data_IF_437117762465
#
_entry.id   IF_437117762465
#
_cell.length_a   1.000
_cell.length_b   1.000
_cell.length_c   1.000
_cell.angle_alpha   90.00
_cell.angle_beta   90.00
_cell.angle_gamma   90.00
#
_symmetry.space_group_name_H-M   'P 1'
#
loop_
_entity.id
_entity.type
_entity.pdbx_description
1 polymer ?
#
# COMPACT_ATOMS: atom_id res chain seq x y z
N UNK A 1 -8.34 14.56 21.28
CA UNK A 1 -7.45 15.87 22.06
C UNK A 1 -6.16 16.12 21.74
N UNK A 2 -6.05 17.19 20.79
CA UNK A 2 -4.64 17.51 19.72
C UNK A 2 -4.73 18.67 20.40
N UNK A 3 -3.75 19.08 21.00
CA UNK A 3 -3.36 20.20 21.76
C UNK A 3 -2.79 21.16 20.59
N UNK A 4 -3.28 22.36 20.38
CA UNK A 4 -2.86 23.06 19.22
C UNK A 4 -1.06 23.87 20.40
N UNK A 5 -0.06 22.68 19.71
CA UNK A 5 1.45 23.39 19.43
C UNK A 5 1.66 24.78 18.69
N UNK A 6 1.43 25.67 19.61
CA UNK A 6 1.74 26.96 19.21
C UNK A 6 3.00 26.94 18.87
N UNK A 7 3.13 28.23 17.72
CA UNK A 7 4.12 27.88 16.96
C UNK A 7 5.68 28.15 18.02
N UNK A 8 5.70 29.16 19.26
CA UNK A 8 6.60 28.94 20.54
C UNK A 8 6.95 27.63 20.78
N UNK A 9 6.25 26.59 20.91
CA UNK A 9 6.08 25.23 21.12
C UNK A 9 7.40 24.57 20.29
N UNK A 10 7.27 24.81 18.61
CA UNK A 10 7.62 24.51 17.64
C UNK A 10 8.84 24.78 17.67
N UNK A 11 9.65 26.08 17.68
CA UNK A 11 10.77 26.57 17.92
C UNK A 11 11.64 26.12 19.31
N UNK A 12 10.76 26.06 20.47
CA UNK A 12 11.25 25.50 21.19
C UNK A 12 12.19 24.27 21.11
N UNK A 13 11.48 23.05 20.50
CA UNK A 13 11.58 21.79 20.16
C UNK A 13 12.69 21.72 18.92
N UNK A 14 12.89 22.95 18.25
CA UNK A 14 13.63 22.93 17.18
C UNK A 14 15.16 23.50 17.98
N UNK A 15 14.90 24.20 19.04
CA UNK A 15 15.89 24.82 19.80
C UNK A 15 16.82 23.86 20.85
N UNK A 16 16.08 22.99 20.58
CA UNK A 16 16.08 21.86 21.97
C UNK A 16 17.04 20.76 21.02
N UNK A 17 16.68 20.68 19.41
CA UNK A 17 17.31 19.75 19.06
C UNK A 17 18.47 20.20 18.60
N UNK A 18 18.54 21.17 17.98
CA UNK A 18 20.30 21.81 17.77
C UNK A 18 21.15 21.92 18.88
N UNK A 19 20.30 21.91 20.48
CA UNK A 19 21.19 21.85 21.73
C UNK A 19 21.90 20.53 21.86
N UNK A 20 20.83 19.26 21.39
CA UNK A 20 21.07 18.22 21.78
C UNK A 20 22.20 17.66 20.33
N UNK A 21 21.99 18.38 19.25
CA UNK A 21 22.76 17.48 18.47
C UNK A 21 24.35 18.36 18.88
N UNK A 22 24.50 19.47 18.88
CA UNK A 22 25.91 20.37 19.39
C UNK A 22 26.25 19.24 20.70
N UNK A 23 25.48 18.70 21.82
CA UNK A 23 26.38 18.16 22.72
C UNK A 23 26.62 16.69 22.68
N UNK A 24 25.82 15.82 21.49
CA UNK A 24 26.28 14.93 21.26
C UNK A 24 27.52 15.28 20.41
N UNK A 25 27.85 16.36 19.08
CA UNK A 25 29.00 16.20 18.73
C UNK A 25 30.27 16.21 20.03
N UNK A 26 30.20 17.08 20.91
CA UNK A 26 31.29 17.62 21.82
C UNK A 26 31.21 15.74 22.63
N UNK A 27 30.39 15.87 22.96
CA UNK A 27 30.16 14.41 24.06
C UNK A 27 30.54 13.04 23.77
N UNK A 28 30.48 12.88 22.24
CA UNK A 28 30.54 11.27 21.59
C UNK A 28 31.51 11.79 20.66
N UNK A 29 30.86 11.95 19.26
CA UNK A 29 32.12 12.50 18.39
C UNK A 29 33.39 13.37 18.35
N UNK A 30 33.55 14.26 18.98
CA UNK A 30 34.74 14.98 19.08
C UNK A 30 35.62 13.89 19.68
N UNK A 31 35.69 13.12 21.42
CA UNK A 31 36.69 12.41 21.54
C UNK A 31 36.80 11.41 20.97
N UNK A 32 35.49 10.93 20.06
CA UNK A 32 36.07 9.62 19.26
C UNK A 32 37.01 10.18 18.25
N UNK A 33 36.98 11.22 17.37
CA UNK A 33 37.77 11.14 16.36
C UNK A 33 39.27 11.72 16.61
N UNK A 34 39.14 11.92 17.76
CA UNK A 34 40.72 12.45 18.23
C UNK A 34 40.96 11.26 19.08
N UNK A 35 40.57 10.01 19.59
CA UNK A 35 41.34 9.12 20.24
C UNK A 35 40.87 7.96 19.74
N UNK A 36 41.72 7.32 18.64
CA UNK A 36 41.56 6.35 17.70
C UNK A 36 42.13 4.61 18.63
N UNK A 37 41.20 4.72 19.75
CA UNK A 37 42.25 2.96 20.58
C UNK A 37 41.33 2.23 20.73
N UNK A 38 42.08 0.87 20.71
CA UNK A 38 40.91 -0.29 20.75
C UNK A 38 39.74 -0.35 21.75
N UNK A 39 40.13 0.23 22.51
CA UNK A 39 39.00 0.82 23.88
C UNK A 39 37.42 0.93 23.35
N UNK A 40 37.42 2.34 22.55
CA UNK A 40 36.55 2.39 21.50
C UNK A 40 35.55 1.51 21.01
N UNK A 41 36.63 0.84 20.06
CA UNK A 41 36.04 -0.54 19.13
C UNK A 41 35.18 -1.41 20.23
N UNK A 42 35.48 -1.78 21.14
CA UNK A 42 35.42 -2.61 22.12
C UNK A 42 33.95 -2.25 22.99
N UNK A 43 33.93 -0.80 23.10
CA UNK A 43 32.64 -0.14 23.81
C UNK A 43 31.81 -0.35 22.58
N UNK A 44 31.85 0.38 21.53
CA UNK A 44 30.77 0.12 20.15
C UNK A 44 30.25 -1.26 20.45
N UNK A 45 31.46 -2.36 20.41
CA UNK A 45 31.22 -3.67 20.55
C UNK A 45 29.80 -4.19 21.16
N UNK A 46 30.49 -3.19 22.27
CA UNK A 46 29.34 -3.91 23.59
C UNK A 46 28.24 -3.55 23.67
N UNK A 47 28.09 -2.01 23.00
CA UNK A 47 26.59 -1.27 22.92
C UNK A 47 26.04 -1.98 21.86
N UNK A 48 26.37 -2.46 20.51
CA UNK A 48 26.14 -3.10 19.71
C UNK A 48 25.48 -4.92 20.11
N UNK A 49 26.28 -5.30 20.87
CA UNK A 49 25.18 -6.71 21.60
C UNK A 49 24.82 -6.52 22.74
N UNK A 50 24.48 -5.56 23.39
CA UNK A 50 23.80 -4.76 24.67
C UNK A 50 22.31 -5.28 23.49
N UNK A 51 22.11 -4.10 22.40
CA UNK A 51 21.21 -3.83 21.26
C UNK A 51 20.74 -5.37 21.12
N UNK A 52 22.02 -6.16 20.54
CA UNK A 52 21.01 -7.30 20.12
C UNK A 52 20.38 -8.57 20.69
N UNK A 53 21.15 -8.48 22.10
CA UNK A 53 20.45 -8.97 23.06
C UNK A 53 19.42 -8.76 23.88
N UNK A 54 19.45 -7.26 23.76
CA UNK A 54 17.94 -6.64 23.77
C UNK A 54 16.71 -6.80 22.87
N UNK A 55 17.02 -7.15 21.19
CA UNK A 55 16.41 -7.32 20.67
C UNK A 55 15.98 -8.86 20.57
N UNK A 56 16.74 -9.63 21.15
CA UNK A 56 16.65 -11.38 21.45
C UNK A 56 15.82 -11.72 22.53
N UNK A 57 15.68 -10.53 23.66
CA UNK A 57 14.61 -10.66 24.60
C UNK A 57 13.70 -9.94 24.12
N UNK A 58 13.33 -9.50 23.25
CA UNK A 58 12.01 -9.20 22.34
C UNK A 58 11.97 -9.97 21.59
N UNK A 59 12.28 -10.62 21.09
CA UNK A 59 12.17 -12.17 20.49
C UNK A 59 11.35 -13.28 21.15
N UNK A 60 12.48 -13.66 22.19
CA UNK A 60 11.86 -14.67 22.84
C UNK A 60 10.81 -14.96 23.70
N UNK A 61 10.16 -13.33 23.63
CA UNK A 61 9.06 -13.26 24.35
C UNK A 61 8.75 -13.17 26.05
N UNK A 62 10.07 -12.87 26.78
CA UNK A 62 9.66 -12.58 27.98
C UNK A 62 9.85 -10.83 28.76
N UNK A 63 9.90 -10.22 27.52
CA UNK A 63 9.06 -8.94 27.39
C UNK A 63 7.78 -8.88 26.07
N UNK A 64 6.76 -8.32 26.85
CA UNK A 64 5.58 -8.50 26.86
C UNK A 64 5.50 -7.32 25.63
N UNK A 65 5.88 -7.75 23.84
CA UNK A 65 5.56 -6.88 23.10
C UNK A 65 4.18 -5.81 23.21
N UNK A 66 4.14 -4.77 22.28
CA UNK A 66 2.63 -3.66 22.33
C UNK A 66 1.69 -4.47 21.90
N UNK A 67 2.26 -5.08 20.53
CA UNK A 67 1.85 -5.84 19.62
C UNK A 67 1.19 -7.22 19.98
N UNK A 68 1.23 -7.67 21.13
CA UNK A 68 0.76 -8.77 21.61
C UNK A 68 -0.72 -8.66 22.18
N UNK A 69 -1.48 -7.85 21.59
CA UNK A 69 -3.08 -7.58 22.25
C UNK A 69 -3.69 -7.77 20.96
N UNK A 70 -5.30 -8.62 21.68
CA UNK A 70 -5.93 -9.44 21.55
C UNK A 70 -6.71 -8.36 20.49
N UNK A 71 -6.97 -7.48 20.42
CA UNK A 71 -7.35 -6.50 19.40
C UNK A 71 -6.39 -5.77 17.89
N UNK A 72 -5.22 -6.51 18.35
CA UNK A 72 -4.70 -6.53 16.79
C UNK A 72 -4.49 -7.54 16.12
N UNK A 73 -5.08 -9.04 16.77
CA UNK A 73 -5.32 -9.97 16.44
C UNK A 73 -6.44 -10.05 15.04
N UNK A 74 -7.62 -8.89 15.61
CA UNK A 74 -8.86 -8.81 14.70
C UNK A 74 -8.05 -7.79 13.57
N UNK A 75 -7.01 -7.11 13.85
CA UNK A 75 -6.32 -5.89 12.46
C UNK A 75 -5.90 -7.18 11.72
N UNK A 76 -4.92 -7.92 11.94
CA UNK A 76 -4.42 -8.88 11.57
C UNK A 76 -5.17 -9.71 10.43
N UNK A 77 -6.42 -10.25 11.28
CA UNK A 77 -7.61 -10.94 10.52
C UNK A 77 -7.65 -9.68 9.37
N UNK A 78 -8.37 -8.38 9.62
CA UNK A 78 -8.76 -7.62 8.56
C UNK A 78 -7.81 -7.55 7.43
N UNK A 79 -6.46 -7.51 7.62
CA UNK A 79 -5.53 -7.17 6.62
C UNK A 79 -5.65 -8.78 5.31
N UNK A 80 -6.16 -9.81 5.77
CA UNK A 80 -6.53 -10.71 4.83
C UNK A 80 -8.08 -10.62 4.29
N UNK A 81 -8.62 -10.18 5.08
CA UNK A 81 -10.16 -9.66 4.35
C UNK A 81 -10.31 -9.02 2.83
N UNK A 82 -8.72 -8.60 2.27
CA UNK A 82 -8.93 -8.61 1.00
C UNK A 82 -9.54 -8.72 -0.46
N UNK A 83 -10.53 -8.64 -0.23
CA UNK A 83 -11.35 -9.87 -1.40
C UNK A 83 -11.84 -9.21 -2.97
N UNK A 84 -10.19 -9.25 -2.97
CA UNK A 84 -9.93 -8.93 -4.83
C UNK A 84 -9.28 -9.53 -5.61
N UNK A 85 -8.93 -10.23 -6.31
CA UNK A 85 -10.55 -10.40 -7.14
C UNK A 85 -11.44 -11.26 -6.12
N UNK A 86 -12.83 -10.55 -5.78
CA UNK A 86 -13.64 -11.26 -5.32
C UNK A 86 -13.91 -12.72 -5.73
N UNK A 87 -14.32 -13.37 -4.86
CA UNK A 87 -14.23 -15.39 -5.61
C UNK A 87 -15.54 -15.58 -6.70
N UNK A 88 -16.65 -14.85 -6.74
CA UNK A 88 -17.27 -14.51 -7.81
C UNK A 88 -16.95 -14.29 -8.91
N UNK A 89 -15.91 -13.70 -9.18
CA UNK A 89 -15.34 -12.63 -10.42
C UNK A 89 -14.11 -13.56 -11.35
N UNK A 90 -14.94 -13.62 -12.48
CA UNK A 90 -14.08 -14.86 -13.42
C UNK A 90 -13.20 -13.91 -14.12
N UNK A 91 -12.33 -14.68 -14.35
CA UNK A 91 -10.99 -14.41 -15.90
C UNK A 91 -11.94 -13.84 -17.11
N UNK A 92 -12.23 -12.61 -17.53
CA UNK A 92 -12.65 -12.34 -18.41
C UNK A 92 -11.58 -12.43 -19.81
N UNK A 93 -10.54 -11.72 -19.84
CA UNK A 93 -9.18 -11.42 -20.15
C UNK A 93 -8.33 -11.08 -19.62
N UNK A 94 -6.91 -11.62 -20.61
CA UNK A 94 -5.79 -10.80 -20.05
C UNK A 94 -5.23 -10.23 -21.37
N UNK A 95 -4.83 -9.07 -21.17
CA UNK A 95 -4.19 -8.55 -22.13
C UNK A 95 -2.91 -7.10 -21.35
N UNK A 96 -1.99 -7.64 -22.34
CA UNK A 96 -0.57 -6.66 -21.92
C UNK A 96 -0.63 -7.75 -20.31
N UNK A 97 -0.34 -6.89 -19.42
CA UNK A 97 -0.05 -6.68 -17.77
C UNK A 97 -1.17 -7.12 -17.18
N UNK A 98 -2.57 -6.34 -17.70
CA UNK A 98 -3.65 -6.33 -17.59
C UNK A 98 -4.71 -7.53 -17.58
N UNK A 99 -5.54 -8.24 -16.30
CA UNK A 99 -6.45 -9.07 -16.30
C UNK A 99 -7.07 -8.69 -16.31
N UNK A 100 -8.02 -8.81 -16.87
CA UNK A 100 -9.82 -7.99 -16.78
C UNK A 100 -10.74 -8.83 -15.87
N UNK A 101 -11.06 -8.49 -14.96
CA UNK A 101 -12.00 -9.55 -13.93
C UNK A 101 -13.53 -9.26 -13.82
N UNK A 102 -14.66 -10.13 -14.26
CA UNK A 102 -16.22 -10.01 -14.36
C UNK A 102 -16.73 -10.52 -13.19
N UNK A 103 -17.44 -9.80 -12.86
CA UNK A 103 -18.68 -10.16 -11.99
C UNK A 103 -20.25 -10.11 -12.98
N UNK A 104 -20.60 -10.82 -12.94
CA UNK A 104 -21.71 -11.55 -14.01
C UNK A 104 -22.90 -10.85 -13.08
N UNK A 105 -23.52 -9.62 -13.74
CA UNK A 105 -24.81 -9.29 -13.49
C UNK A 105 -25.73 -10.06 -14.38
N UNK A 106 -27.07 -9.91 -14.01
CA UNK A 106 -28.20 -10.58 -14.82
C UNK A 106 -28.98 -9.48 -16.07
N UNK A 107 -28.34 -8.06 -16.19
CA UNK A 107 -28.53 -7.71 -17.29
C UNK A 107 -28.09 -7.53 -18.05
N UNK A 108 -27.98 -7.49 -19.31
CA UNK A 108 -27.30 -7.86 -20.87
C UNK A 108 -25.95 -6.65 -21.14
N UNK A 109 -26.43 -5.85 -20.41
CA UNK A 109 -25.37 -4.47 -20.22
C UNK A 109 -24.22 -4.98 -19.44
N UNK A 110 -22.73 -4.04 -19.76
CA UNK A 110 -21.52 -4.34 -18.44
C UNK A 110 -20.87 -2.92 -18.23
N UNK A 111 -20.33 -2.81 -17.65
CA UNK A 111 -19.63 -1.36 -16.66
C UNK A 111 -18.55 -2.09 -16.71
N UNK A 112 -17.89 -0.65 -17.35
CA UNK A 112 -16.07 -1.18 -17.32
C UNK A 112 -15.50 -0.14 -16.10
N UNK A 113 -14.86 -0.85 -14.74
CA UNK A 113 -14.37 0.11 -14.08
C UNK A 113 -12.77 -0.30 -14.40
N UNK A 114 -12.30 1.02 -14.53
CA UNK A 114 -10.48 1.22 -14.19
C UNK A 114 -10.12 2.03 -13.59
N UNK A 115 -8.42 1.73 -13.66
CA UNK A 115 -8.08 2.02 -12.09
C UNK A 115 -6.94 1.15 -11.74
N UNK A 116 -6.44 1.70 -10.24
CA UNK A 116 -4.95 0.87 -9.75
C UNK A 116 -5.89 0.52 -8.33
N UNK A 117 -4.90 -0.07 -7.15
CA UNK A 117 -5.56 -0.64 -6.26
C UNK A 117 -6.36 -0.04 -5.64
N UNK A 118 -6.55 1.36 -5.97
CA UNK A 118 -7.98 2.21 -5.23
C UNK A 118 -9.37 2.07 -5.53
N UNK A 119 -8.98 1.66 -7.17
CA UNK A 119 -10.50 1.03 -7.83
C UNK A 119 -11.11 -0.80 -7.35
N UNK A 120 -10.19 -1.30 -7.14
CA UNK A 120 -9.62 -2.90 -6.24
C UNK A 120 -10.98 -2.89 -5.26
N UNK A 121 -10.23 -1.98 -4.11
CA UNK A 121 -11.57 -1.61 -3.09
C UNK A 121 -12.82 -1.75 -3.24
N UNK A 122 -12.88 -1.28 -4.48
CA UNK A 122 -14.62 -1.14 -4.85
C UNK A 122 -15.29 -2.17 -4.86
N UNK A 123 -15.05 -3.33 -5.58
CA UNK A 123 -15.04 -5.02 -5.98
C UNK A 123 -15.97 -5.60 -5.43
N UNK A 124 -16.11 -5.53 -3.79
CA UNK A 124 -16.93 -6.45 -2.73
C UNK A 124 -17.54 -5.60 -2.82
N UNK A 125 -18.25 -4.23 -3.16
CA UNK A 125 -19.26 -3.37 -2.44
C UNK A 125 -19.96 -3.49 -4.20
N UNK A 126 -18.87 -3.45 -5.30
CA UNK A 126 -19.86 -3.33 -6.63
C UNK A 126 -20.63 -5.09 -6.91
N UNK A 127 -19.80 -6.28 -6.35
CA UNK A 127 -20.34 -7.62 -6.33
C UNK A 127 -21.65 -7.63 -5.19
N UNK A 128 -21.81 -7.38 -3.98
CA UNK A 128 -22.66 -6.82 -3.03
C UNK A 128 -23.85 -6.51 -4.01
N UNK A 129 -23.81 -4.81 -4.89
CA UNK A 129 -24.93 -4.31 -5.58
C UNK A 129 -25.30 -5.35 -6.34
N UNK A 130 -24.70 -6.20 -7.17
CA UNK A 130 -25.23 -6.66 -8.17
C UNK A 130 -25.92 -8.09 -7.82
N UNK A 131 -25.64 -8.80 -6.83
CA UNK A 131 -26.67 -9.86 -6.37
C UNK A 131 -27.49 -9.53 -5.41
N UNK A 132 -27.68 -7.78 -4.90
CA UNK A 132 -29.31 -7.80 -4.69
C UNK A 132 -30.44 -7.28 -5.75
N UNK A 133 -29.32 -7.10 -6.97
CA UNK A 133 -30.12 -6.30 -7.58
C UNK A 133 -30.54 -7.30 -8.80
N UNK A 134 -31.51 -8.07 -8.97
CA UNK A 134 -31.74 -8.66 -10.56
C UNK A 134 -31.70 -7.90 -11.63
N UNK A 135 -31.86 -6.51 -11.60
CA UNK A 135 -31.39 -5.40 -12.71
C UNK A 135 -30.01 -5.08 -13.31
N UNK A 136 -29.36 -5.70 -12.45
CA UNK A 136 -27.80 -4.93 -12.27
C UNK A 136 -26.87 -5.67 -13.66
N UNK A 137 -26.24 -4.49 -14.25
CA UNK A 137 -25.49 -4.78 -15.31
C UNK A 137 -23.98 -5.47 -14.83
N UNK A 138 -23.66 -6.02 -15.82
CA UNK A 138 -22.81 -7.04 -15.57
C UNK A 138 -21.15 -5.96 -14.84
N UNK A 139 -20.59 -6.15 -14.17
CA UNK A 139 -18.94 -5.59 -13.96
C UNK A 139 -18.10 -5.83 -14.56
N UNK A 140 -17.31 -5.05 -15.16
CA UNK A 140 -15.68 -5.59 -15.69
C UNK A 140 -15.00 -4.77 -14.77
N UNK A 141 -13.54 -5.05 -14.12
CA UNK A 141 -12.82 -4.21 -13.97
C UNK A 141 -11.43 -4.81 -14.44
N UNK A 142 -11.04 -4.00 -14.53
CA UNK A 142 -9.65 -3.39 -15.44
C UNK A 142 -8.41 -2.45 -14.71
N UNK A 143 -7.70 -3.14 -13.41
CA UNK A 143 -6.96 -2.69 -12.44
C UNK A 143 -5.86 -3.03 -12.43
N UNK A 144 -4.82 -2.49 -12.07
CA UNK A 144 -3.27 -3.17 -11.70
C UNK A 144 -2.83 -1.93 -10.81
N UNK A 145 -2.22 -2.63 -9.99
CA UNK A 145 -1.74 -2.61 -8.26
C UNK A 145 -0.72 -1.42 -8.87
N UNK A 146 -0.72 0.09 -8.71
CA UNK A 146 0.40 1.09 -8.61
C UNK A 146 0.33 2.03 -10.02
N UNK A 147 -0.49 1.85 -10.88
CA UNK A 147 -0.90 2.00 -12.04
C UNK A 147 -1.71 3.23 -12.09
N UNK A 148 -1.67 4.57 -11.90
CA UNK A 148 -2.57 5.24 -12.21
C UNK A 148 -3.19 5.59 -13.38
N UNK A 149 -4.59 5.46 -13.43
CA UNK A 149 -5.29 5.60 -14.57
C UNK A 149 -4.78 4.97 -16.03
N UNK A 150 -5.51 3.71 -16.53
CA UNK A 150 -5.05 3.37 -17.76
C UNK A 150 -3.82 3.53 -18.29
N UNK A 151 -2.60 3.13 -18.23
CA UNK A 151 -1.28 2.90 -18.81
C UNK A 151 -1.80 3.49 -20.37
N UNK A 152 -0.94 4.84 -20.50
CA UNK A 152 -0.60 4.88 -22.19
C UNK A 152 -0.71 4.07 -23.18
N UNK A 153 -0.04 3.05 -22.64
CA UNK A 153 0.04 1.39 -23.38
C UNK A 153 -1.33 1.04 -23.96
N UNK A 154 -2.51 1.06 -22.91
CA UNK A 154 -3.29 -0.04 -23.21
C UNK A 154 -3.42 1.25 -24.53
N UNK A 155 -4.25 2.15 -24.18
CA UNK A 155 -5.08 3.21 -25.51
C UNK A 155 -4.08 3.11 -26.41
N UNK A 156 -2.94 3.27 -26.74
CA UNK A 156 -1.81 2.70 -27.80
C UNK A 156 -1.93 1.20 -28.60
N UNK A 157 -1.68 0.50 -27.65
CA UNK A 157 -2.29 -1.17 -28.06
C UNK A 157 -3.53 -1.03 -28.53
N UNK A 158 -4.53 -0.69 -28.17
CA UNK A 158 -6.09 -0.33 -28.48
C UNK A 158 -6.25 0.55 -29.99
N UNK A 159 -5.50 1.72 -30.24
CA UNK A 159 -5.23 2.15 -31.39
C UNK A 159 -4.24 1.29 -32.25
N UNK A 160 -2.84 0.65 -32.35
CA UNK A 160 -2.59 0.19 -32.67
C UNK A 160 -3.40 -1.49 -33.30
N UNK A 161 -4.27 -1.61 -32.46
CA UNK A 161 -5.22 -2.90 -32.89
C UNK A 161 -6.26 -2.74 -33.84
N UNK A 162 -6.76 -1.30 -33.42
CA UNK A 162 -7.92 -0.82 -34.51
C UNK A 162 -7.26 -0.57 -35.88
N UNK A 163 -6.08 -0.16 -35.82
CA UNK A 163 -5.38 0.06 -37.02
C UNK A 163 -4.96 -1.65 -37.98
N UNK A 164 -4.81 -2.32 -37.32
CA UNK A 164 -4.59 -3.66 -38.01
C UNK A 164 -5.81 -5.05 -37.61
N UNK A 165 -6.69 -4.41 -37.37
CA UNK A 165 -7.52 -4.96 -37.75
C UNK A 165 -8.70 -4.78 -38.35
N UNK A 166 -8.60 -2.90 -38.97
CA UNK A 166 -9.28 -2.45 -39.96
C UNK A 166 -10.80 -2.86 -40.51
N UNK A 167 -11.08 -2.07 -39.47
CA UNK A 167 -12.73 -2.78 -39.65
C UNK A 167 -13.63 -1.11 -39.38
N UNK A 168 -13.83 -0.08 -40.38
CA UNK A 168 -14.55 1.44 -39.89
C UNK A 168 -16.34 0.61 -39.30
N UNK A 169 -16.74 0.57 -38.32
CA UNK A 169 -17.77 0.04 -37.72
C UNK A 169 -17.96 1.22 -36.47
N UNK A 170 -18.71 2.23 -36.60
CA UNK A 170 -18.59 2.81 -35.18
C UNK A 170 -19.75 2.29 -34.22
N UNK A 171 -19.49 2.49 -33.05
CA UNK A 171 -20.44 1.87 -32.22
C UNK A 171 -21.48 2.81 -31.64
N UNK A 172 -22.19 2.53 -32.56
CA UNK A 172 -23.52 3.26 -32.26
C UNK A 172 -24.25 3.59 -33.83
N UNK A 173 -25.14 2.28 -34.59
CA UNK A 173 -26.20 1.87 -34.98
C UNK A 173 -26.36 0.53 -35.39
N UNK A 174 -27.78 0.15 -34.33
CA UNK A 174 -28.50 -0.88 -34.75
C UNK A 174 -29.21 -0.56 -33.42
N UNK A 175 -30.76 -0.36 -33.15
CA UNK A 175 -31.98 -0.87 -34.04
C UNK A 175 -32.67 -1.80 -33.26
#
# INVERSE_FOLDING_TARGET
>A
MTSSLGAIHRIGLVGLSIILAWMTYLLFERPIRRRNTGAIALILAGVMTAIGVAGLLFWTGPVSNRLDRPDLERVVRAVNDWEYPSRDMTVQKSFLDYTFYRKKGRADDAVLFVGDSNMEQYAPRVSFLIDGNPGSPSAIFATKGGCHFASPELGRAATRLRREVGGNRPFGAAG
#
